data_IF_640035567483
#
_entry.id   IF_640035567483
#
_cell.length_a   1.000
_cell.length_b   1.000
_cell.length_c   1.000
_cell.angle_alpha   90.00
_cell.angle_beta   90.00
_cell.angle_gamma   90.00
#
_symmetry.space_group_name_H-M   'P 1'
#
loop_
_entity.id
_entity.type
_entity.pdbx_description
1 polymer ?
#
# COMPACT_ATOMS: atom_id res chain seq x y z
N UNK A 1 6.58 -7.73 -0.36
CA UNK A 1 5.51 -6.88 0.38
C UNK A 1 4.52 -7.68 -0.12
N UNK A 2 3.42 -8.97 -0.51
CA UNK A 2 2.01 -9.16 -0.93
C UNK A 2 0.65 -8.54 -0.31
N UNK A 3 -0.14 -7.68 -1.39
CA UNK A 3 -1.03 -7.65 -0.66
C UNK A 3 -2.37 -8.39 -1.37
N UNK A 4 -3.62 -8.65 -0.65
CA UNK A 4 -4.55 -8.93 -1.21
C UNK A 4 -5.27 -7.94 -1.10
N UNK A 5 -6.12 -7.53 -2.28
CA UNK A 5 -7.18 -6.38 -2.36
C UNK A 5 -8.21 -7.25 -2.92
N UNK A 6 -10.04 -6.86 -2.52
CA UNK A 6 -11.30 -6.59 -2.83
C UNK A 6 -11.37 -5.89 -4.08
N UNK A 7 -11.16 -5.87 -5.01
CA UNK A 7 -11.65 -4.54 -6.29
C UNK A 7 -12.90 -4.52 -6.56
N UNK A 8 -13.85 -5.35 -6.14
CA UNK A 8 -15.41 -5.06 -6.45
C UNK A 8 -16.00 -3.64 -5.48
N UNK A 9 -14.76 -3.03 -4.74
CA UNK A 9 -15.65 -2.34 -3.20
C UNK A 9 -14.21 -0.78 -3.41
N UNK A 10 -15.04 0.51 -3.86
CA UNK A 10 -13.76 1.37 -3.61
C UNK A 10 -13.82 1.71 -2.27
N UNK A 11 -12.15 1.63 -2.03
CA UNK A 11 -11.73 1.28 -0.54
C UNK A 11 -10.43 2.43 -0.78
N UNK A 12 -9.78 2.80 0.67
CA UNK A 12 -8.65 3.15 0.97
C UNK A 12 -7.73 2.74 2.25
N UNK A 13 -6.57 2.76 1.93
CA UNK A 13 -5.78 2.54 3.46
C UNK A 13 -4.56 3.20 3.06
N UNK A 14 -4.00 2.86 4.89
CA UNK A 14 -2.21 3.43 4.55
C UNK A 14 -1.54 2.42 4.94
N UNK A 15 -0.78 2.06 4.73
CA UNK A 15 0.45 1.06 4.90
C UNK A 15 1.43 2.01 5.41
N UNK A 16 1.56 2.08 7.31
CA UNK A 16 2.44 2.58 7.71
C UNK A 16 4.09 1.40 7.67
N UNK A 17 4.97 1.95 7.70
CA UNK A 17 6.47 0.86 8.13
C UNK A 17 7.40 2.14 8.50
N UNK A 18 8.53 1.80 9.33
CA UNK A 18 8.85 2.45 10.50
C UNK A 18 10.12 1.32 10.35
N UNK A 19 10.98 1.58 11.49
CA UNK A 19 12.21 0.20 11.79
C UNK A 19 11.66 -0.51 13.39
N UNK A 20 10.37 -0.52 13.42
CA UNK A 20 9.78 -1.08 14.52
C UNK A 20 10.52 -0.84 15.69
N UNK A 21 11.91 -0.46 16.37
CA UNK A 21 12.53 -0.45 17.12
C UNK A 21 13.32 1.05 17.79
N UNK A 22 13.09 1.46 17.16
CA UNK A 22 13.46 3.30 17.56
C UNK A 22 12.69 4.03 17.66
N UNK A 23 12.45 5.06 18.17
CA UNK A 23 11.59 6.37 18.05
C UNK A 23 11.85 7.28 16.97
N UNK A 24 12.66 7.01 15.99
CA UNK A 24 12.79 8.14 15.00
C UNK A 24 11.61 8.64 14.11
N UNK A 25 10.71 7.50 14.19
CA UNK A 25 9.37 8.07 13.55
C UNK A 25 8.62 9.50 14.17
N UNK A 26 9.17 9.77 15.51
CA UNK A 26 8.94 11.15 16.07
C UNK A 26 9.47 12.06 15.23
N UNK A 27 10.79 12.28 15.00
CA UNK A 27 11.76 12.85 13.90
C UNK A 27 11.23 12.84 12.19
N UNK A 28 10.25 12.07 12.05
CA UNK A 28 9.77 11.95 10.64
C UNK A 28 10.21 10.61 9.40
N UNK A 29 10.95 10.01 10.52
CA UNK A 29 11.66 8.58 10.09
C UNK A 29 10.20 7.28 9.79
N UNK A 30 9.61 7.55 8.60
CA UNK A 30 9.04 6.47 8.54
C UNK A 30 8.08 6.98 6.75
N UNK A 31 7.57 5.35 6.61
CA UNK A 31 7.17 5.89 5.38
C UNK A 31 5.41 5.37 5.39
N UNK A 32 4.72 6.37 4.52
CA UNK A 32 3.20 6.30 4.00
C UNK A 32 3.08 6.16 2.88
N UNK A 33 2.41 4.56 2.95
CA UNK A 33 1.91 4.32 1.19
C UNK A 33 0.31 4.46 1.13
N UNK A 34 -0.30 5.53 0.45
CA UNK A 34 -1.52 5.11 0.49
C UNK A 34 -1.71 4.51 -0.67
N UNK A 35 -2.91 3.56 -0.46
CA UNK A 35 -3.17 2.61 -1.62
C UNK A 35 -4.72 2.74 -1.39
N UNK A 36 -5.10 3.16 -2.96
CA UNK A 36 -6.82 3.10 -3.04
C UNK A 36 -7.04 1.63 -4.07
N UNK A 37 -8.29 1.63 -4.27
CA UNK A 37 -9.05 0.96 -5.09
C UNK A 37 -9.79 1.65 -5.90
N UNK A 38 -9.98 1.44 -6.96
CA UNK A 38 -10.84 2.50 -7.41
C UNK A 38 -11.68 1.13 -8.48
N UNK A 39 -13.04 0.82 -8.46
CA UNK A 39 -14.01 0.18 -9.04
C UNK A 39 -13.64 -0.20 -10.52
N UNK A 40 -13.14 1.49 -11.41
CA UNK A 40 -13.39 1.21 -12.46
C UNK A 40 -11.93 1.72 -13.06
N UNK A 41 -11.05 1.90 -12.11
CA UNK A 41 -9.15 2.20 -12.75
C UNK A 41 -8.66 1.25 -12.43
N UNK A 42 -9.07 0.60 -12.01
CA UNK A 42 -7.97 -0.70 -10.93
C UNK A 42 -7.27 0.07 -9.78
N UNK A 43 -6.01 -0.56 -9.47
CA UNK A 43 -5.56 -0.30 -8.32
C UNK A 43 -4.58 0.61 -8.47
N UNK A 44 -4.87 1.93 -7.64
CA UNK A 44 -3.64 3.09 -7.80
C UNK A 44 -3.12 2.95 -6.13
N UNK A 45 -1.52 2.91 -6.54
CA UNK A 45 -0.41 3.27 -5.10
C UNK A 45 0.06 4.79 -4.95
N UNK A 46 0.15 5.26 -4.48
CA UNK A 46 0.97 6.75 -4.18
C UNK A 46 1.40 6.22 -3.00
N UNK A 47 3.20 6.47 -3.01
CA UNK A 47 4.10 7.29 -2.00
C UNK A 47 3.59 8.29 -1.83
N UNK A 48 3.48 8.94 -0.61
CA UNK A 48 3.70 10.38 0.06
C UNK A 48 5.38 10.15 1.11
N UNK A 49 6.04 11.11 0.70
CA UNK A 49 7.38 11.54 1.38
C UNK A 49 8.66 10.54 0.72
N UNK A 50 8.71 10.28 -0.06
CA UNK A 50 9.74 9.87 -0.70
C UNK A 50 10.82 10.42 -0.61
N UNK A 51 11.90 10.66 0.25
CA UNK A 51 13.13 10.64 -0.12
C UNK A 51 14.25 9.66 -0.01
N UNK A 52 14.79 9.79 -1.39
CA UNK A 52 16.07 8.68 -1.38
C UNK A 52 15.00 7.65 -2.93
N UNK A 53 16.06 6.61 -3.03
CA UNK A 53 15.56 5.25 -3.95
C UNK A 53 14.86 4.64 -3.34
N UNK A 54 13.55 3.89 -3.54
CA UNK A 54 12.95 2.61 -2.84
C UNK A 54 12.54 1.84 -4.15
N UNK A 55 12.72 0.89 -3.61
CA UNK A 55 12.17 -0.15 -5.32
C UNK A 55 11.69 -1.19 -4.70
N UNK A 56 10.22 -0.99 -4.77
CA UNK A 56 8.93 -1.78 -4.74
C UNK A 56 8.54 -2.51 -5.81
N UNK A 57 8.95 -4.25 -5.40
CA UNK A 57 8.04 -4.92 -6.70
C UNK A 57 7.11 -5.54 -5.44
N UNK A 58 6.10 -5.06 -6.98
CA UNK A 58 4.77 -5.07 -6.48
C UNK A 58 3.92 -6.59 -7.33
N UNK A 59 3.67 -7.84 -6.89
CA UNK A 59 3.57 -8.56 -7.31
C UNK A 59 1.36 -8.62 -7.28
N UNK A 60 1.27 -8.53 -8.46
CA UNK A 60 -0.88 -8.09 -8.15
C UNK A 60 -1.33 -9.57 -8.75
N UNK A 61 -1.66 -10.52 -8.08
CA UNK A 61 -2.42 -11.96 -8.07
C UNK A 61 -4.08 -11.14 -8.10
N UNK A 62 -4.55 -11.10 -9.34
CA UNK A 62 -5.90 -10.97 -9.17
C UNK A 62 -6.90 -12.45 -9.22
N UNK A 63 -6.86 -12.49 -7.90
CA UNK A 63 -7.90 -13.81 -7.43
C UNK A 63 -9.36 -13.41 -7.79
N UNK A 64 -10.43 -13.89 -8.40
CA UNK A 64 -11.92 -14.21 -8.38
C UNK A 64 -11.97 -14.89 -7.05
N UNK A 65 -12.53 -14.15 -5.90
CA UNK A 65 -13.39 -14.71 -4.85
C UNK A 65 -14.51 -15.48 -5.49
N UNK A 66 -15.01 -16.34 -6.25
CA UNK A 66 -15.62 -17.60 -6.60
C UNK A 66 -16.98 -17.40 -5.28
N UNK A 67 -17.71 -16.83 -5.16
CA UNK A 67 -18.84 -17.18 -3.91
C UNK A 67 -19.38 -18.31 -4.26
N UNK A 68 -19.34 -19.09 -2.88
CA UNK A 68 -19.84 -20.71 -3.33
C UNK A 68 -21.37 -20.32 -2.64
#
# INVERSE_FOLDING_TARGET
MNLLLEPSREESFVLYEDDGTTNDYKNGEYLKTTISIENKNGIKIKYNNIEGDYILHVDCDFKDLIAM
#
